data_IF_546399212151
#
_entry.id   IF_546399212151
#
_cell.length_a   1.000
_cell.length_b   1.000
_cell.length_c   1.000
_cell.angle_alpha   90.00
_cell.angle_beta   90.00
_cell.angle_gamma   90.00
#
_symmetry.space_group_name_H-M   'P 1'
#
loop_
_entity.id
_entity.type
_entity.pdbx_description
1 polymer ?
2 polymer ?
#
# COMPACT_ATOMS: atom_id res chain seq x y z
N UNK A 1 23.87 3.31 -22.16
CA UNK A 1 23.29 1.99 -21.91
C UNK A 1 21.77 2.10 -21.80
N UNK A 2 21.17 1.22 -21.01
CA UNK A 2 19.68 1.13 -20.93
C UNK A 2 19.26 0.53 -19.60
N UNK A 3 18.22 -0.29 -19.58
CA UNK A 3 17.86 -1.05 -18.36
C UNK A 3 17.74 -2.54 -18.60
N UNK A 4 18.60 -3.34 -17.98
CA UNK A 4 18.84 -4.74 -18.35
C UNK A 4 17.58 -5.61 -18.37
N UNK A 5 17.17 -6.01 -19.55
CA UNK A 5 15.83 -6.45 -19.84
C UNK A 5 15.28 -7.58 -18.99
N UNK A 6 14.04 -7.34 -18.61
CA UNK A 6 13.15 -8.24 -17.87
C UNK A 6 11.89 -8.47 -18.74
N UNK A 7 11.49 -9.72 -18.85
CA UNK A 7 10.25 -10.12 -19.55
C UNK A 7 8.99 -9.63 -18.86
N UNK A 8 8.12 -8.99 -19.64
CA UNK A 8 7.08 -8.10 -19.10
C UNK A 8 6.01 -8.82 -18.33
N UNK A 9 6.07 -10.14 -18.38
CA UNK A 9 5.04 -11.01 -17.78
C UNK A 9 5.64 -12.40 -17.55
N UNK A 10 5.07 -13.07 -16.58
CA UNK A 10 5.44 -14.45 -16.25
C UNK A 10 4.28 -15.10 -15.49
N UNK A 11 4.23 -16.41 -15.62
CA UNK A 11 3.12 -17.20 -15.12
C UNK A 11 3.58 -18.54 -14.53
N UNK A 12 3.21 -18.66 -13.24
CA UNK A 12 3.34 -20.06 -12.67
C UNK A 12 1.92 -20.53 -12.36
N UNK A 13 1.83 -21.73 -11.82
CA UNK A 13 0.54 -22.31 -11.41
C UNK A 13 0.76 -23.20 -10.18
N UNK A 14 0.59 -22.59 -9.03
CA UNK A 14 0.82 -23.11 -7.72
C UNK A 14 1.18 -24.59 -7.65
N UNK A 15 2.43 -24.82 -7.26
CA UNK A 15 3.00 -26.19 -7.24
C UNK A 15 4.01 -26.30 -8.40
N UNK A 16 3.51 -25.84 -9.53
CA UNK A 16 4.38 -25.60 -10.73
C UNK A 16 5.36 -24.51 -10.33
N UNK A 17 5.92 -23.82 -11.32
CA UNK A 17 6.89 -22.75 -11.07
C UNK A 17 6.99 -21.76 -12.21
N UNK A 18 8.01 -20.93 -12.07
CA UNK A 18 8.31 -19.81 -12.97
C UNK A 18 9.75 -19.34 -12.75
N UNK A 19 10.40 -19.06 -13.87
CA UNK A 19 11.79 -18.59 -13.87
C UNK A 19 11.84 -17.30 -14.69
N UNK A 20 12.55 -16.33 -14.14
CA UNK A 20 12.57 -14.97 -14.67
C UNK A 20 13.98 -14.57 -15.07
N UNK A 21 14.08 -14.29 -16.36
CA UNK A 21 15.26 -13.80 -17.04
C UNK A 21 15.49 -12.29 -16.79
N UNK A 22 16.76 -11.97 -16.66
CA UNK A 22 17.31 -10.66 -16.47
C UNK A 22 18.55 -10.54 -17.40
N UNK A 23 18.17 -10.31 -18.64
CA UNK A 23 19.09 -10.25 -19.78
C UNK A 23 19.80 -8.92 -19.78
N UNK A 24 21.13 -8.92 -19.88
CA UNK A 24 21.89 -7.67 -19.96
C UNK A 24 23.15 -7.76 -20.80
N UNK A 25 23.89 -6.66 -20.77
CA UNK A 25 25.18 -6.44 -21.41
C UNK A 25 26.36 -6.93 -20.57
N UNK A 26 27.37 -7.38 -21.27
CA UNK A 26 28.59 -7.99 -20.74
C UNK A 26 29.42 -7.11 -19.82
N UNK A 27 28.84 -6.00 -19.40
CA UNK A 27 29.56 -5.03 -18.54
C UNK A 27 28.83 -4.86 -17.22
N UNK A 28 27.93 -5.80 -16.97
CA UNK A 28 27.01 -5.68 -15.81
C UNK A 28 26.59 -7.06 -15.31
N UNK A 29 25.57 -7.64 -15.93
CA UNK A 29 25.29 -9.08 -15.67
C UNK A 29 26.49 -9.76 -16.33
N UNK A 30 27.01 -10.78 -15.73
CA UNK A 30 28.22 -11.45 -16.29
C UNK A 30 29.28 -10.39 -16.63
N UNK A 31 30.06 -10.07 -15.61
CA UNK A 31 31.10 -9.03 -15.65
C UNK A 31 31.55 -8.82 -14.19
N UNK A 32 30.54 -8.62 -13.35
CA UNK A 32 30.66 -8.66 -11.91
C UNK A 32 29.60 -9.68 -11.41
N UNK A 33 29.88 -10.21 -10.23
CA UNK A 33 28.93 -11.15 -9.60
C UNK A 33 28.07 -10.34 -8.61
N UNK A 34 27.19 -9.51 -9.19
CA UNK A 34 26.40 -8.56 -8.41
C UNK A 34 24.97 -8.40 -8.88
N UNK A 35 24.37 -9.51 -9.30
CA UNK A 35 22.95 -9.56 -9.65
C UNK A 35 22.11 -9.55 -8.37
N UNK A 36 21.15 -8.66 -8.35
CA UNK A 36 20.15 -8.64 -7.26
C UNK A 36 18.73 -8.70 -7.83
N UNK A 37 17.82 -9.25 -7.05
CA UNK A 37 16.39 -9.28 -7.43
C UNK A 37 15.54 -8.73 -6.27
N UNK A 38 14.49 -8.04 -6.70
CA UNK A 38 13.59 -7.33 -5.78
C UNK A 38 12.13 -7.77 -5.99
N UNK A 39 11.36 -7.52 -4.93
CA UNK A 39 9.92 -7.87 -4.93
C UNK A 39 9.07 -6.64 -4.62
N UNK A 40 8.03 -6.39 -5.41
CA UNK A 40 7.19 -5.20 -5.20
C UNK A 40 5.70 -5.45 -5.45
N UNK A 41 4.98 -5.47 -4.33
CA UNK A 41 3.50 -5.58 -4.34
C UNK A 41 3.02 -4.13 -4.30
N UNK A 42 2.59 -3.62 -5.43
CA UNK A 42 1.87 -2.36 -5.57
C UNK A 42 2.42 -1.14 -4.88
N UNK A 43 3.72 -1.09 -4.68
CA UNK A 43 4.41 0.02 -3.98
C UNK A 43 5.10 -0.62 -2.77
N UNK A 44 4.52 -0.38 -1.62
CA UNK A 44 4.90 -0.99 -0.36
C UNK A 44 6.31 -0.57 0.07
N UNK A 45 7.23 -1.00 -0.74
CA UNK A 45 8.67 -1.01 -0.60
C UNK A 45 9.07 -2.32 -1.32
N UNK A 46 10.17 -2.25 -2.03
CA UNK A 46 10.75 -3.46 -2.63
C UNK A 46 11.50 -4.19 -1.51
N UNK A 47 11.50 -5.49 -1.61
CA UNK A 47 12.29 -6.30 -0.64
C UNK A 47 13.31 -7.11 -1.42
N UNK A 48 14.57 -6.73 -1.20
CA UNK A 48 15.71 -7.51 -1.72
C UNK A 48 15.41 -8.96 -1.32
N UNK A 49 15.45 -9.83 -2.31
CA UNK A 49 15.34 -11.27 -1.97
C UNK A 49 16.57 -12.03 -2.41
N UNK A 50 17.35 -11.40 -3.28
CA UNK A 50 18.59 -11.98 -3.84
C UNK A 50 19.61 -10.88 -4.07
N UNK A 51 20.83 -11.08 -3.58
CA UNK A 51 21.88 -10.06 -3.66
C UNK A 51 23.07 -10.33 -4.53
N UNK A 52 23.75 -11.44 -4.41
CA UNK A 52 24.69 -11.84 -5.48
C UNK A 52 24.18 -13.18 -6.02
N UNK A 53 23.15 -13.04 -6.86
CA UNK A 53 22.39 -14.18 -7.37
C UNK A 53 22.30 -15.24 -6.27
N UNK A 54 22.79 -16.42 -6.59
CA UNK A 54 22.69 -17.61 -5.78
C UNK A 54 21.59 -17.47 -4.70
N UNK A 55 22.00 -16.72 -3.65
CA UNK A 55 21.44 -16.87 -2.33
C UNK A 55 20.38 -15.92 -1.85
N UNK A 56 19.47 -16.58 -1.16
CA UNK A 56 18.31 -16.19 -0.40
C UNK A 56 18.75 -16.03 1.07
N UNK A 57 18.32 -14.93 1.65
CA UNK A 57 18.41 -14.73 3.10
C UNK A 57 17.14 -15.22 3.81
N UNK A 58 17.30 -15.81 4.97
CA UNK A 58 16.30 -16.25 5.90
C UNK A 58 15.10 -15.38 6.19
N UNK A 59 15.03 -14.17 5.67
CA UNK A 59 13.82 -13.33 5.81
C UNK A 59 13.08 -13.41 4.46
N UNK A 60 13.53 -14.37 3.68
CA UNK A 60 13.06 -14.72 2.35
C UNK A 60 12.85 -16.24 2.39
N UNK A 61 11.77 -16.65 1.73
CA UNK A 61 11.47 -18.07 1.58
C UNK A 61 12.28 -18.76 0.50
N UNK A 62 12.87 -19.88 0.91
CA UNK A 62 13.82 -20.70 0.21
C UNK A 62 13.53 -21.08 -1.22
N UNK A 63 12.34 -20.95 -1.72
CA UNK A 63 12.04 -21.41 -3.10
C UNK A 63 12.49 -20.31 -4.09
N UNK A 64 13.02 -19.27 -3.47
CA UNK A 64 13.57 -18.15 -4.28
C UNK A 64 15.05 -18.49 -4.46
N UNK A 65 15.36 -18.78 -5.71
CA UNK A 65 16.76 -19.22 -6.01
C UNK A 65 17.11 -18.62 -7.36
N UNK A 66 18.27 -18.00 -7.44
CA UNK A 66 18.66 -17.33 -8.70
C UNK A 66 20.09 -17.67 -9.10
N UNK A 67 20.25 -17.76 -10.42
CA UNK A 67 21.56 -18.00 -11.02
C UNK A 67 21.66 -17.41 -12.42
N UNK A 68 22.88 -17.00 -12.71
CA UNK A 68 23.24 -16.39 -13.99
C UNK A 68 24.05 -17.38 -14.82
N UNK A 69 23.73 -17.40 -16.09
CA UNK A 69 24.36 -18.26 -17.08
C UNK A 69 24.81 -17.41 -18.27
N UNK A 70 26.01 -16.88 -18.08
CA UNK A 70 26.73 -16.13 -19.12
C UNK A 70 26.24 -14.68 -19.09
N UNK A 71 25.06 -14.50 -19.67
CA UNK A 71 24.35 -13.21 -19.56
C UNK A 71 22.88 -13.42 -19.25
N UNK A 72 22.42 -14.68 -19.32
CA UNK A 72 20.97 -14.87 -18.95
C UNK A 72 21.00 -14.79 -17.42
N UNK A 73 20.52 -13.68 -16.85
CA UNK A 73 20.33 -13.82 -15.35
C UNK A 73 18.97 -14.49 -15.20
N UNK A 74 18.87 -15.40 -14.25
CA UNK A 74 17.55 -16.01 -13.98
C UNK A 74 17.34 -16.18 -12.48
N UNK A 75 16.05 -16.21 -12.15
CA UNK A 75 15.57 -16.49 -10.78
C UNK A 75 14.39 -17.47 -10.91
N UNK A 76 14.51 -18.62 -10.29
CA UNK A 76 13.44 -19.58 -10.11
C UNK A 76 12.64 -19.24 -8.83
N UNK A 77 11.33 -19.28 -9.03
CA UNK A 77 10.36 -19.14 -7.94
C UNK A 77 9.63 -20.48 -7.79
N UNK A 78 10.27 -21.40 -7.07
CA UNK A 78 9.89 -22.81 -7.11
C UNK A 78 8.61 -23.16 -6.41
N UNK A 79 7.92 -24.15 -6.99
CA UNK A 79 6.76 -24.80 -6.33
C UNK A 79 5.56 -23.86 -6.23
N UNK A 80 5.71 -22.69 -6.80
CA UNK A 80 4.80 -21.60 -6.84
C UNK A 80 3.67 -21.57 -5.83
N UNK A 81 3.68 -20.49 -5.03
CA UNK A 81 2.69 -20.36 -3.94
C UNK A 81 2.11 -18.97 -3.86
N UNK A 82 1.44 -18.62 -4.97
CA UNK A 82 0.43 -17.58 -5.09
C UNK A 82 0.65 -16.26 -4.41
N UNK A 83 1.02 -16.26 -3.14
CA UNK A 83 1.16 -15.02 -2.37
C UNK A 83 2.21 -14.16 -3.12
N UNK A 84 3.09 -14.97 -3.76
CA UNK A 84 4.21 -14.22 -4.45
C UNK A 84 3.78 -13.62 -5.76
N UNK A 85 2.48 -13.46 -5.97
CA UNK A 85 2.03 -12.60 -7.11
C UNK A 85 2.73 -11.28 -6.81
N UNK A 86 3.46 -10.73 -7.76
CA UNK A 86 4.24 -9.51 -7.49
C UNK A 86 4.88 -8.95 -8.75
N UNK A 87 5.30 -7.68 -8.60
CA UNK A 87 6.04 -6.98 -9.65
C UNK A 87 7.50 -6.90 -9.15
N UNK A 88 8.30 -7.66 -9.88
CA UNK A 88 9.71 -7.80 -9.50
C UNK A 88 10.58 -6.84 -10.32
N UNK A 89 11.83 -6.75 -9.82
CA UNK A 89 12.89 -6.11 -10.66
C UNK A 89 14.21 -6.84 -10.40
N UNK A 90 15.21 -6.45 -11.17
CA UNK A 90 16.55 -7.09 -11.15
C UNK A 90 17.61 -6.01 -11.24
N UNK A 91 18.82 -6.26 -10.80
CA UNK A 91 19.90 -5.28 -10.87
C UNK A 91 21.28 -5.94 -11.01
N UNK A 92 22.18 -5.09 -11.52
CA UNK A 92 23.62 -5.39 -11.46
C UNK A 92 24.35 -4.05 -11.64
N UNK A 93 25.63 -4.14 -11.39
CA UNK A 93 26.54 -2.97 -11.33
C UNK A 93 27.13 -2.67 -12.69
N UNK A 94 27.36 -1.39 -12.88
CA UNK A 94 27.90 -0.72 -14.07
C UNK A 94 29.29 -0.19 -13.65
N UNK A 95 29.51 1.09 -13.89
CA UNK A 95 30.78 1.75 -13.66
C UNK A 95 30.88 2.45 -12.31
N UNK A 96 30.96 3.77 -12.39
CA UNK A 96 31.29 4.65 -11.28
C UNK A 96 30.30 4.64 -10.12
N UNK A 97 30.34 3.54 -9.38
CA UNK A 97 29.41 3.26 -8.27
C UNK A 97 27.98 3.49 -8.77
N UNK A 98 27.54 2.63 -9.69
CA UNK A 98 26.22 2.80 -10.31
C UNK A 98 25.68 1.43 -10.78
N UNK A 99 24.36 1.36 -10.64
CA UNK A 99 23.60 0.09 -10.69
C UNK A 99 22.43 0.29 -11.65
N UNK A 100 22.19 -0.69 -12.50
CA UNK A 100 20.99 -0.65 -13.35
C UNK A 100 20.09 -1.86 -13.12
N UNK A 101 18.82 -1.54 -13.25
CA UNK A 101 17.65 -2.37 -13.11
C UNK A 101 17.17 -3.01 -14.40
N UNK A 102 16.51 -4.13 -14.21
CA UNK A 102 15.66 -4.78 -15.23
C UNK A 102 14.35 -3.97 -15.25
N UNK A 103 13.62 -4.09 -16.33
CA UNK A 103 12.45 -3.23 -16.56
C UNK A 103 11.19 -3.78 -15.93
N UNK A 104 11.38 -4.76 -15.06
CA UNK A 104 10.27 -5.27 -14.22
C UNK A 104 9.61 -6.45 -14.96
N UNK A 105 9.21 -7.38 -14.10
CA UNK A 105 8.44 -8.57 -14.64
C UNK A 105 7.15 -8.52 -13.81
N UNK A 106 6.05 -8.40 -14.57
CA UNK A 106 4.77 -8.58 -13.79
C UNK A 106 4.66 -10.10 -13.71
N UNK A 107 4.25 -10.56 -12.54
CA UNK A 107 4.14 -12.02 -12.31
C UNK A 107 2.78 -12.36 -11.73
N UNK A 108 2.35 -13.58 -12.10
CA UNK A 108 1.10 -14.11 -11.52
C UNK A 108 1.21 -15.56 -11.11
N UNK A 109 0.09 -16.02 -10.58
CA UNK A 109 -0.11 -17.41 -10.17
C UNK A 109 -1.51 -17.84 -10.61
N UNK A 110 -1.51 -18.84 -11.46
CA UNK A 110 -2.75 -19.45 -11.97
C UNK A 110 -3.16 -20.55 -10.99
N UNK A 111 -4.45 -20.85 -10.99
CA UNK A 111 -5.04 -21.79 -10.05
C UNK A 111 -5.44 -21.25 -8.70
N UNK A 112 -5.48 -19.95 -8.52
CA UNK A 112 -6.04 -19.31 -7.30
C UNK A 112 -7.56 -19.39 -7.39
N UNK A 113 -8.17 -19.97 -6.37
CA UNK A 113 -9.62 -20.17 -6.29
C UNK A 113 -10.35 -18.85 -6.14
N UNK A 114 -11.51 -18.82 -6.77
CA UNK A 114 -12.39 -17.65 -6.82
C UNK A 114 -13.13 -17.54 -5.48
N UNK A 115 -13.42 -16.29 -5.13
CA UNK A 115 -14.09 -16.04 -3.83
C UNK A 115 -15.05 -14.87 -3.99
N UNK A 116 -16.27 -15.13 -3.57
CA UNK A 116 -17.34 -14.11 -3.55
C UNK A 116 -17.24 -13.44 -2.16
N UNK A 117 -17.53 -12.15 -2.12
CA UNK A 117 -17.11 -11.30 -0.99
C UNK A 117 -18.04 -11.30 0.19
N UNK A 118 -17.47 -10.97 1.37
CA UNK A 118 -18.34 -10.64 2.52
C UNK A 118 -18.66 -9.13 2.40
N UNK A 119 -19.95 -8.88 2.36
CA UNK A 119 -20.46 -7.50 2.32
C UNK A 119 -20.90 -7.16 3.74
N UNK A 120 -20.12 -6.33 4.41
CA UNK A 120 -20.48 -5.93 5.79
C UNK A 120 -20.79 -4.44 5.85
N UNK A 121 -22.08 -4.18 5.79
CA UNK A 121 -22.70 -2.86 5.80
C UNK A 121 -22.71 -2.26 7.21
N UNK A 122 -22.42 -0.96 7.23
CA UNK A 122 -22.33 -0.23 8.51
C UNK A 122 -23.28 0.96 8.47
N UNK A 123 -24.16 0.97 9.46
CA UNK A 123 -24.92 2.18 9.82
C UNK A 123 -23.99 3.18 10.50
N UNK A 124 -24.29 4.47 10.32
CA UNK A 124 -23.52 5.56 10.94
C UNK A 124 -23.41 5.31 12.44
N UNK A 125 -22.33 5.75 13.03
CA UNK A 125 -22.15 5.74 14.49
C UNK A 125 -22.80 6.96 15.12
N UNK A 126 -23.00 6.85 16.44
CA UNK A 126 -23.56 7.94 17.25
C UNK A 126 -22.75 9.22 17.14
N UNK A 127 -21.45 9.11 17.29
CA UNK A 127 -20.51 10.24 17.22
C UNK A 127 -20.60 11.05 15.96
N UNK A 128 -20.85 10.36 14.86
CA UNK A 128 -21.03 10.97 13.53
C UNK A 128 -22.31 11.80 13.54
N UNK A 129 -23.33 11.06 14.03
CA UNK A 129 -24.69 11.68 14.11
C UNK A 129 -24.71 12.90 15.02
N UNK A 130 -23.82 12.91 15.99
CA UNK A 130 -23.73 13.99 16.97
C UNK A 130 -23.01 15.19 16.38
N UNK A 131 -22.36 14.91 15.26
CA UNK A 131 -21.66 16.03 14.55
C UNK A 131 -22.51 16.53 13.39
N UNK A 132 -23.68 15.91 13.25
CA UNK A 132 -24.63 16.17 12.16
C UNK A 132 -24.25 15.58 10.81
N UNK A 133 -23.48 14.53 10.77
CA UNK A 133 -23.20 13.85 9.48
C UNK A 133 -23.89 12.52 9.48
N UNK A 134 -24.02 11.85 8.34
CA UNK A 134 -24.57 10.48 8.32
C UNK A 134 -24.00 9.67 7.16
N UNK A 135 -22.85 9.08 7.38
CA UNK A 135 -22.17 8.30 6.33
C UNK A 135 -22.39 6.81 6.49
N UNK A 136 -22.71 6.13 5.39
CA UNK A 136 -22.87 4.66 5.38
C UNK A 136 -21.79 4.04 4.51
N UNK A 137 -21.12 3.03 5.02
CA UNK A 137 -20.09 2.35 4.23
C UNK A 137 -20.39 0.86 4.09
N UNK A 138 -20.01 0.35 2.92
CA UNK A 138 -20.09 -1.06 2.60
C UNK A 138 -18.65 -1.61 2.50
N UNK A 139 -18.29 -2.44 3.51
CA UNK A 139 -17.00 -3.15 3.36
C UNK A 139 -17.20 -4.38 2.46
N UNK A 140 -16.42 -4.37 1.39
CA UNK A 140 -16.45 -5.46 0.39
C UNK A 140 -15.09 -6.15 0.48
N UNK A 141 -15.11 -7.28 1.19
CA UNK A 141 -13.81 -7.93 1.46
C UNK A 141 -13.75 -9.36 1.00
N UNK A 142 -12.51 -9.71 0.64
CA UNK A 142 -12.10 -11.06 0.28
C UNK A 142 -12.78 -11.72 -0.89
N UNK A 143 -12.76 -11.02 -2.02
CA UNK A 143 -13.28 -11.53 -3.29
C UNK A 143 -12.13 -11.66 -4.30
N UNK A 144 -12.13 -12.77 -5.00
CA UNK A 144 -11.22 -13.07 -6.10
C UNK A 144 -11.99 -13.51 -7.36
N UNK A 145 -11.63 -13.01 -8.53
CA UNK A 145 -10.75 -11.86 -8.78
C UNK A 145 -11.41 -10.56 -8.35
N UNK A 146 -10.90 -9.44 -8.80
CA UNK A 146 -11.37 -8.12 -8.37
C UNK A 146 -12.40 -7.50 -9.29
N UNK A 147 -13.22 -8.30 -9.92
CA UNK A 147 -14.36 -7.81 -10.72
C UNK A 147 -15.59 -7.89 -9.81
N UNK A 148 -15.95 -6.73 -9.34
CA UNK A 148 -17.08 -6.49 -8.46
C UNK A 148 -17.72 -5.17 -8.95
N UNK A 149 -18.99 -5.05 -8.64
CA UNK A 149 -19.72 -3.82 -8.85
C UNK A 149 -20.52 -3.54 -7.57
N UNK A 150 -20.86 -2.27 -7.44
CA UNK A 150 -21.61 -1.79 -6.27
C UNK A 150 -22.73 -0.86 -6.71
N UNK A 151 -23.91 -1.23 -6.22
CA UNK A 151 -25.11 -0.37 -6.44
C UNK A 151 -25.70 -0.10 -5.07
N UNK A 152 -26.33 1.05 -4.94
CA UNK A 152 -27.04 1.41 -3.71
C UNK A 152 -28.54 1.49 -3.95
N UNK A 153 -29.22 1.04 -2.89
CA UNK A 153 -30.70 1.19 -2.85
C UNK A 153 -31.05 2.08 -1.66
N UNK A 154 -31.79 3.13 -1.93
CA UNK A 154 -32.39 3.94 -0.84
C UNK A 154 -33.66 3.21 -0.38
N UNK A 155 -34.17 2.44 -1.33
CA UNK A 155 -35.29 1.52 -1.15
C UNK A 155 -35.38 0.66 -2.43
N UNK A 156 -35.96 1.28 -3.45
CA UNK A 156 -36.18 0.63 -4.75
C UNK A 156 -35.85 1.63 -5.86
N UNK A 157 -36.34 2.83 -5.65
CA UNK A 157 -35.89 4.00 -6.47
C UNK A 157 -34.51 4.41 -5.92
N UNK A 158 -33.48 4.00 -6.65
CA UNK A 158 -32.14 3.80 -6.07
C UNK A 158 -31.25 5.01 -6.02
N UNK A 159 -30.29 4.92 -5.07
CA UNK A 159 -29.36 6.07 -4.90
C UNK A 159 -28.52 6.22 -6.16
N UNK A 160 -28.71 7.32 -6.85
CA UNK A 160 -27.89 7.65 -8.02
C UNK A 160 -26.63 8.39 -7.54
N UNK A 161 -26.83 9.15 -6.48
CA UNK A 161 -25.85 10.13 -6.00
C UNK A 161 -25.33 9.82 -4.61
N UNK A 162 -24.24 10.49 -4.27
CA UNK A 162 -23.59 10.39 -2.96
C UNK A 162 -22.60 9.23 -2.90
N UNK A 163 -22.83 8.24 -3.76
CA UNK A 163 -22.08 6.99 -3.81
C UNK A 163 -20.62 7.21 -4.22
N UNK A 164 -19.76 6.48 -3.54
CA UNK A 164 -18.33 6.44 -3.86
C UNK A 164 -17.82 5.01 -3.69
N UNK A 165 -17.63 4.36 -4.81
CA UNK A 165 -17.11 2.97 -4.84
C UNK A 165 -15.59 3.11 -4.92
N UNK A 166 -14.87 2.08 -4.56
CA UNK A 166 -13.40 2.06 -4.74
C UNK A 166 -12.99 0.96 -5.70
N UNK A 167 -11.87 1.20 -6.38
CA UNK A 167 -11.27 0.18 -7.28
C UNK A 167 -10.50 -0.78 -6.38
N UNK A 168 -10.81 -2.07 -6.49
CA UNK A 168 -10.45 -3.08 -5.50
C UNK A 168 -9.00 -3.25 -5.14
N UNK A 169 -8.63 -3.08 -3.85
CA UNK A 169 -7.14 -3.14 -3.61
C UNK A 169 -6.65 -4.53 -3.23
N UNK A 170 -5.40 -4.61 -2.80
CA UNK A 170 -4.66 -5.87 -2.62
C UNK A 170 -4.71 -6.34 -1.17
N UNK A 171 -5.12 -7.60 -0.99
CA UNK A 171 -5.09 -8.15 0.39
C UNK A 171 -3.77 -8.87 0.57
N UNK A 172 -3.44 -9.17 1.81
CA UNK A 172 -2.34 -10.14 2.09
C UNK A 172 -2.94 -11.51 1.81
N UNK A 173 -3.09 -11.75 0.53
CA UNK A 173 -3.76 -12.86 -0.13
C UNK A 173 -4.36 -12.20 -1.41
N UNK A 174 -4.29 -12.91 -2.51
CA UNK A 174 -4.74 -12.29 -3.79
C UNK A 174 -6.28 -12.42 -3.83
N UNK A 175 -6.84 -11.75 -2.84
CA UNK A 175 -8.27 -11.46 -2.71
C UNK A 175 -8.30 -9.94 -2.49
N UNK A 176 -9.43 -9.34 -2.83
CA UNK A 176 -9.44 -7.86 -2.94
C UNK A 176 -10.34 -7.20 -1.91
N UNK A 177 -9.94 -5.93 -1.65
CA UNK A 177 -10.60 -5.16 -0.57
C UNK A 177 -11.09 -3.81 -1.04
N UNK A 178 -12.37 -3.79 -1.42
CA UNK A 178 -13.08 -2.56 -1.81
C UNK A 178 -14.02 -2.07 -0.70
N UNK A 179 -14.47 -0.85 -0.90
CA UNK A 179 -15.42 -0.16 -0.02
C UNK A 179 -16.25 0.78 -0.89
N UNK A 180 -17.44 1.06 -0.38
CA UNK A 180 -18.38 1.94 -1.15
C UNK A 180 -19.14 2.74 -0.10
N UNK A 181 -19.12 4.06 -0.20
CA UNK A 181 -19.80 4.87 0.83
C UNK A 181 -20.83 5.80 0.21
N UNK A 182 -21.75 6.09 1.11
CA UNK A 182 -22.84 7.05 0.94
C UNK A 182 -22.65 8.12 2.02
N UNK A 183 -22.84 9.35 1.61
CA UNK A 183 -22.88 10.48 2.55
C UNK A 183 -24.34 10.94 2.58
N UNK A 184 -24.92 10.89 3.75
CA UNK A 184 -26.28 11.34 3.97
C UNK A 184 -26.33 12.44 5.04
N UNK A 185 -27.44 13.17 4.97
CA UNK A 185 -27.93 13.96 6.12
C UNK A 185 -28.82 13.02 6.93
N UNK A 186 -28.82 13.24 8.23
CA UNK A 186 -29.63 12.41 9.15
C UNK A 186 -31.09 12.58 8.71
N UNK A 187 -31.33 13.84 8.36
CA UNK A 187 -32.58 14.34 7.79
C UNK A 187 -32.78 13.76 6.39
N UNK A 188 -32.75 12.44 6.33
CA UNK A 188 -32.60 11.75 5.01
C UNK A 188 -32.34 10.27 5.30
N UNK A 189 -31.72 10.08 6.47
CA UNK A 189 -31.40 8.71 6.93
C UNK A 189 -32.67 8.12 7.58
N UNK A 190 -33.08 8.88 8.60
CA UNK A 190 -34.31 8.53 9.33
C UNK A 190 -35.53 8.61 8.42
N UNK A 191 -35.49 9.56 7.49
CA UNK A 191 -36.53 9.77 6.49
C UNK A 191 -36.41 8.72 5.37
N UNK A 192 -35.92 7.56 5.77
CA UNK A 192 -35.88 6.37 4.93
C UNK A 192 -36.41 5.15 5.64
N UNK A 193 -36.45 4.05 4.90
CA UNK A 193 -36.96 2.77 5.40
C UNK A 193 -35.80 1.81 5.68
N UNK A 194 -34.99 1.63 4.66
CA UNK A 194 -33.86 0.70 4.64
C UNK A 194 -33.01 1.06 3.41
N UNK A 195 -31.71 1.07 3.64
CA UNK A 195 -30.74 1.34 2.56
C UNK A 195 -30.08 -0.01 2.31
N UNK A 196 -29.57 -0.20 1.12
CA UNK A 196 -28.72 -1.38 0.87
C UNK A 196 -27.53 -1.01 -0.01
N UNK A 197 -26.52 -1.84 0.15
CA UNK A 197 -25.40 -1.91 -0.84
C UNK A 197 -25.58 -3.30 -1.46
N UNK A 198 -25.80 -3.33 -2.76
CA UNK A 198 -25.80 -4.59 -3.53
C UNK A 198 -24.44 -4.76 -4.25
N UNK A 199 -23.84 -5.89 -3.98
CA UNK A 199 -22.52 -6.24 -4.54
C UNK A 199 -22.60 -7.36 -5.57
N UNK A 200 -22.25 -7.04 -6.81
CA UNK A 200 -22.21 -8.07 -7.88
C UNK A 200 -20.78 -8.53 -8.13
N UNK A 201 -20.57 -9.83 -8.10
CA UNK A 201 -19.23 -10.44 -8.28
C UNK A 201 -19.38 -11.70 -9.12
N UNK A 202 -19.25 -11.43 -10.41
CA UNK A 202 -19.35 -12.47 -11.47
C UNK A 202 -20.67 -13.16 -11.30
N UNK A 203 -20.68 -14.37 -10.81
CA UNK A 203 -21.90 -15.17 -10.69
C UNK A 203 -22.97 -14.49 -9.85
N UNK A 204 -22.54 -13.99 -8.69
CA UNK A 204 -23.51 -13.59 -7.64
C UNK A 204 -23.77 -12.12 -7.47
N UNK A 205 -24.89 -11.86 -6.79
CA UNK A 205 -25.28 -10.55 -6.24
C UNK A 205 -25.51 -10.81 -4.74
N UNK A 206 -24.99 -9.94 -3.91
CA UNK A 206 -24.96 -10.13 -2.44
C UNK A 206 -25.31 -8.78 -1.81
N UNK A 207 -26.47 -8.75 -1.18
CA UNK A 207 -27.06 -7.49 -0.69
C UNK A 207 -26.96 -7.46 0.83
N UNK A 208 -26.74 -6.24 1.31
CA UNK A 208 -26.83 -5.98 2.76
C UNK A 208 -27.68 -4.70 2.87
N UNK A 209 -28.58 -4.73 3.82
CA UNK A 209 -29.57 -3.66 4.03
C UNK A 209 -29.36 -3.08 5.41
N UNK A 210 -30.06 -2.02 5.78
CA UNK A 210 -29.90 -1.33 7.07
C UNK A 210 -31.03 -0.33 7.30
N UNK A 211 -31.57 -0.35 8.51
CA UNK A 211 -32.69 0.51 8.91
C UNK A 211 -32.24 1.60 9.88
N UNK A 212 -32.82 2.78 9.72
CA UNK A 212 -32.54 3.96 10.55
C UNK A 212 -32.70 3.69 12.04
N UNK A 213 -33.34 2.59 12.33
CA UNK A 213 -33.41 2.03 13.71
C UNK A 213 -32.35 0.93 13.78
N UNK A 214 -31.12 1.41 13.87
CA UNK A 214 -29.95 0.55 14.17
C UNK A 214 -29.64 0.89 15.64
N UNK A 215 -28.57 0.42 16.22
CA UNK A 215 -28.40 0.61 17.67
C UNK A 215 -27.94 2.00 18.08
N UNK A 216 -26.81 2.46 17.60
CA UNK A 216 -26.17 3.68 18.13
C UNK A 216 -25.86 4.67 17.01
N UNK B 1 16.22 -5.11 9.38
CA UNK B 1 14.99 -5.57 8.74
C UNK B 1 13.91 -4.51 8.83
N UNK B 2 13.16 -4.35 7.75
CA UNK B 2 11.97 -3.53 7.69
C UNK B 2 12.07 -2.09 8.21
N UNK B 3 12.47 -1.93 9.43
CA UNK B 3 12.51 -0.80 10.28
C UNK B 3 13.04 0.55 9.86
N UNK B 4 12.59 1.15 8.77
CA UNK B 4 12.84 2.57 8.48
C UNK B 4 11.46 3.21 8.18
N UNK B 5 11.37 4.47 8.54
CA UNK B 5 10.10 5.22 8.47
C UNK B 5 10.25 6.37 7.49
N UNK B 6 9.40 6.38 6.49
CA UNK B 6 9.36 7.41 5.42
C UNK B 6 7.91 7.89 5.23
N UNK B 7 7.72 9.21 5.22
CA UNK B 7 6.45 9.89 5.06
C UNK B 7 5.58 9.65 3.85
N UNK B 8 4.27 9.51 4.10
CA UNK B 8 3.26 9.20 3.09
C UNK B 8 3.33 10.08 1.87
N UNK B 9 2.87 11.32 2.04
CA UNK B 9 2.86 12.32 0.98
C UNK B 9 4.19 13.08 1.07
N UNK B 10 4.54 13.60 -0.07
CA UNK B 10 5.60 14.61 -0.25
C UNK B 10 5.09 15.36 -1.50
N UNK B 11 5.12 16.67 -1.44
CA UNK B 11 4.43 17.47 -2.46
C UNK B 11 4.99 18.89 -2.46
N UNK B 12 4.86 19.47 -3.64
CA UNK B 12 5.18 20.90 -3.82
C UNK B 12 4.55 21.33 -5.15
N UNK B 13 4.78 22.58 -5.46
CA UNK B 13 4.39 23.12 -6.79
C UNK B 13 5.55 22.81 -7.73
N UNK B 14 5.72 23.63 -8.76
CA UNK B 14 6.99 23.69 -9.50
C UNK B 14 7.79 24.80 -8.75
N UNK B 15 9.07 24.80 -8.94
CA UNK B 15 9.91 25.83 -8.26
C UNK B 15 10.18 25.31 -6.85
N UNK B 16 9.10 25.06 -6.14
CA UNK B 16 9.15 24.60 -4.75
C UNK B 16 10.09 23.42 -4.56
N UNK B 17 10.83 23.48 -3.47
CA UNK B 17 11.77 22.41 -3.08
C UNK B 17 11.17 21.55 -1.98
N UNK B 18 11.23 20.23 -2.22
CA UNK B 18 10.59 19.25 -1.30
C UNK B 18 11.63 18.35 -0.68
N UNK B 19 11.58 18.17 0.63
CA UNK B 19 12.47 17.25 1.34
C UNK B 19 11.72 15.97 1.72
N UNK B 20 12.38 14.85 1.47
CA UNK B 20 11.85 13.52 1.85
C UNK B 20 12.87 12.92 2.81
N UNK B 21 12.39 12.42 3.93
CA UNK B 21 13.29 11.88 4.98
C UNK B 21 13.07 10.38 5.13
N UNK B 22 13.69 9.84 6.15
CA UNK B 22 13.60 8.37 6.43
C UNK B 22 14.35 8.14 7.74
N UNK B 23 13.61 7.85 8.80
CA UNK B 23 14.17 7.67 10.16
C UNK B 23 14.25 6.18 10.50
N UNK B 24 15.32 5.82 11.19
CA UNK B 24 15.60 4.41 11.51
C UNK B 24 14.89 3.89 12.74
N UNK B 25 13.96 2.99 12.50
CA UNK B 25 13.11 2.37 13.51
C UNK B 25 13.86 1.25 14.23
N UNK B 26 14.97 1.66 14.81
CA UNK B 26 15.82 0.89 15.71
C UNK B 26 17.26 1.40 15.45
N UNK B 27 18.14 0.98 16.34
CA UNK B 27 19.55 1.37 16.28
C UNK B 27 20.17 0.84 14.99
N UNK B 28 20.73 1.78 14.22
CA UNK B 28 21.48 1.44 13.01
C UNK B 28 22.78 2.24 12.97
N UNK B 29 22.69 3.49 12.52
CA UNK B 29 23.83 4.40 12.47
C UNK B 29 24.79 4.17 13.65
N UNK B 30 26.05 4.38 13.31
CA UNK B 30 27.19 3.94 14.21
C UNK B 30 27.62 2.67 13.37
N UNK B 31 26.60 1.81 13.37
CA UNK B 31 26.47 0.85 12.22
C UNK B 31 26.21 1.81 11.03
N UNK B 32 25.49 1.31 10.05
CA UNK B 32 25.56 1.80 8.70
C UNK B 32 25.26 3.20 8.29
N UNK B 33 26.18 3.69 7.42
CA UNK B 33 26.19 5.05 6.89
C UNK B 33 26.10 5.10 5.38
N UNK B 34 25.77 3.99 4.73
CA UNK B 34 25.65 4.01 3.25
C UNK B 34 24.22 3.63 2.84
N UNK B 35 23.37 4.65 2.95
CA UNK B 35 21.94 4.58 2.64
C UNK B 35 21.72 5.03 1.19
N UNK B 36 20.54 4.71 0.65
CA UNK B 36 20.36 5.04 -0.79
C UNK B 36 18.95 5.46 -1.17
N UNK B 37 18.88 6.46 -2.06
CA UNK B 37 17.58 6.97 -2.55
C UNK B 37 17.18 6.44 -3.89
N UNK B 38 15.99 5.83 -3.99
CA UNK B 38 15.53 5.27 -5.27
C UNK B 38 14.25 5.96 -5.77
N UNK B 39 14.37 6.55 -6.94
CA UNK B 39 13.21 7.19 -7.59
C UNK B 39 12.45 6.11 -8.36
N UNK B 40 11.14 5.98 -8.09
CA UNK B 40 10.36 5.10 -9.01
C UNK B 40 9.21 5.89 -9.61
N UNK B 41 9.20 5.98 -10.93
CA UNK B 41 8.05 6.56 -11.63
C UNK B 41 7.05 5.41 -11.92
N UNK B 42 5.82 5.85 -12.10
CA UNK B 42 4.66 5.03 -12.33
C UNK B 42 4.79 4.06 -13.50
N UNK B 43 5.14 2.84 -13.16
CA UNK B 43 5.31 1.76 -14.13
C UNK B 43 6.62 1.88 -14.89
N UNK B 44 7.72 2.09 -14.14
CA UNK B 44 9.05 2.03 -14.79
C UNK B 44 10.20 2.02 -13.80
N UNK B 45 11.41 2.06 -14.36
CA UNK B 45 12.69 1.96 -13.72
C UNK B 45 12.89 2.76 -12.43
N UNK B 46 12.97 2.00 -11.33
CA UNK B 46 13.60 2.47 -10.09
C UNK B 46 15.05 2.83 -10.42
N UNK B 47 15.35 4.11 -10.31
CA UNK B 47 16.73 4.59 -10.55
C UNK B 47 17.25 5.17 -9.25
N UNK B 48 18.33 4.56 -8.78
CA UNK B 48 19.08 5.14 -7.63
C UNK B 48 19.45 6.57 -8.03
N UNK B 49 18.91 7.55 -7.32
CA UNK B 49 19.19 8.95 -7.63
C UNK B 49 20.18 9.55 -6.65
N UNK B 50 20.40 8.84 -5.57
CA UNK B 50 21.49 9.13 -4.62
C UNK B 50 22.06 7.78 -4.16
N UNK B 51 23.38 7.76 -4.11
CA UNK B 51 24.14 6.64 -3.55
C UNK B 51 24.97 7.15 -2.36
N UNK B 52 25.06 6.30 -1.37
CA UNK B 52 25.70 6.52 -0.09
C UNK B 52 25.48 7.92 0.46
N UNK B 53 24.25 8.13 0.91
CA UNK B 53 23.89 9.34 1.65
C UNK B 53 23.86 10.63 0.86
N UNK B 54 24.76 10.87 -0.08
CA UNK B 54 24.72 12.15 -0.81
C UNK B 54 25.24 12.10 -2.24
N UNK B 55 26.05 11.10 -2.54
CA UNK B 55 26.73 11.03 -3.84
C UNK B 55 25.77 10.81 -4.99
N UNK B 56 25.82 11.71 -5.96
CA UNK B 56 24.99 11.70 -7.16
C UNK B 56 25.66 10.88 -8.27
N UNK B 57 25.11 9.69 -8.51
CA UNK B 57 25.41 8.93 -9.73
C UNK B 57 25.39 9.77 -10.99
N UNK B 58 26.08 9.19 -11.97
CA UNK B 58 26.05 9.70 -13.37
C UNK B 58 24.56 9.75 -13.76
N UNK B 59 24.25 10.77 -14.52
CA UNK B 59 22.88 11.04 -14.95
C UNK B 59 22.20 12.02 -14.03
N UNK B 60 22.24 11.72 -12.73
CA UNK B 60 21.47 12.58 -11.76
C UNK B 60 21.78 14.06 -11.98
N UNK B 61 20.75 14.89 -11.77
CA UNK B 61 20.90 16.35 -11.73
C UNK B 61 21.46 16.78 -10.38
N UNK B 62 21.64 18.08 -10.15
CA UNK B 62 22.17 18.60 -8.89
C UNK B 62 21.13 19.09 -7.91
N UNK B 63 19.90 19.29 -8.36
CA UNK B 63 18.80 19.76 -7.50
C UNK B 63 18.17 18.56 -6.80
N UNK B 64 19.05 17.64 -6.50
CA UNK B 64 18.84 16.37 -5.82
C UNK B 64 20.03 16.31 -4.83
N UNK B 65 19.65 16.22 -3.56
CA UNK B 65 20.70 16.33 -2.51
C UNK B 65 20.41 15.30 -1.44
N UNK B 66 21.39 14.52 -1.09
CA UNK B 66 21.28 13.53 0.01
C UNK B 66 21.98 14.16 1.22
N UNK B 67 21.50 13.79 2.39
CA UNK B 67 22.06 14.28 3.66
C UNK B 67 21.48 13.41 4.78
N UNK B 68 22.03 13.59 5.97
CA UNK B 68 21.48 12.93 7.17
C UNK B 68 21.03 13.95 8.21
N UNK B 69 20.86 13.43 9.41
CA UNK B 69 20.67 14.24 10.62
C UNK B 69 21.35 13.49 11.77
N UNK B 70 20.87 12.28 12.00
CA UNK B 70 21.39 11.42 13.07
C UNK B 70 20.72 10.05 13.00
N UNK B 71 19.45 10.07 12.62
CA UNK B 71 18.68 8.85 12.38
C UNK B 71 17.76 8.99 11.15
N UNK B 72 17.66 10.25 10.76
CA UNK B 72 16.93 10.63 9.55
C UNK B 72 17.95 10.86 8.42
N UNK B 73 17.77 10.06 7.40
CA UNK B 73 18.44 10.31 6.11
C UNK B 73 17.40 11.11 5.32
N UNK B 74 17.87 12.04 4.53
CA UNK B 74 16.99 12.98 3.84
C UNK B 74 17.56 13.33 2.46
N UNK B 75 16.62 13.49 1.56
CA UNK B 75 16.83 13.90 0.17
C UNK B 75 16.04 15.21 -0.04
N UNK B 76 16.54 16.03 -0.94
CA UNK B 76 16.01 17.37 -1.18
C UNK B 76 16.00 17.72 -2.68
N UNK B 77 14.77 17.78 -3.16
CA UNK B 77 14.50 18.11 -4.56
C UNK B 77 14.31 19.64 -4.60
N UNK B 78 15.46 20.26 -4.72
CA UNK B 78 15.62 21.70 -4.58
C UNK B 78 15.25 22.57 -5.75
N UNK B 79 14.29 22.17 -6.56
CA UNK B 79 13.70 23.01 -7.63
C UNK B 79 12.74 22.13 -8.42
N UNK B 80 11.49 22.08 -8.01
CA UNK B 80 10.51 21.13 -8.54
C UNK B 80 10.12 21.36 -10.01
N UNK B 81 10.04 20.23 -10.68
CA UNK B 81 9.83 20.11 -12.13
C UNK B 81 8.89 18.94 -12.39
N UNK B 82 7.95 19.07 -13.31
CA UNK B 82 6.84 18.15 -13.51
C UNK B 82 7.16 16.67 -13.52
N UNK B 83 8.22 16.29 -14.20
CA UNK B 83 8.64 14.87 -14.24
C UNK B 83 9.48 14.53 -13.02
N UNK B 84 9.21 15.23 -11.92
CA UNK B 84 9.74 14.97 -10.59
C UNK B 84 8.71 14.06 -9.87
N UNK B 85 7.47 14.20 -10.38
CA UNK B 85 6.41 13.33 -9.82
C UNK B 85 6.78 11.85 -9.88
N UNK B 86 6.85 11.23 -8.70
CA UNK B 86 7.19 9.82 -8.55
C UNK B 86 7.11 9.31 -7.11
N UNK B 87 7.60 8.08 -6.95
CA UNK B 87 7.60 7.26 -5.77
C UNK B 87 8.99 7.00 -5.22
N UNK B 88 9.52 7.98 -4.50
CA UNK B 88 10.89 7.78 -3.94
C UNK B 88 10.79 6.75 -2.79
N UNK B 89 11.91 6.09 -2.60
CA UNK B 89 12.13 5.15 -1.48
C UNK B 89 13.54 5.40 -0.94
N UNK B 90 13.73 5.05 0.32
CA UNK B 90 15.06 5.13 0.96
C UNK B 90 15.49 3.68 1.24
N UNK B 91 16.79 3.50 1.42
CA UNK B 91 17.37 2.15 1.50
C UNK B 91 18.54 2.10 2.47
N UNK B 92 18.92 0.86 2.76
CA UNK B 92 19.95 0.53 3.74
C UNK B 92 20.62 -0.83 3.55
N UNK B 93 21.63 -1.01 4.41
CA UNK B 93 22.41 -2.22 4.53
C UNK B 93 22.83 -2.54 5.97
N UNK B 94 22.45 -3.72 6.39
CA UNK B 94 22.88 -4.33 7.67
C UNK B 94 23.71 -5.54 7.26
N UNK B 95 23.53 -6.68 7.88
CA UNK B 95 24.42 -7.81 7.79
C UNK B 95 24.34 -8.73 6.60
N UNK B 96 25.31 -8.58 5.70
CA UNK B 96 25.44 -9.42 4.49
C UNK B 96 24.12 -9.29 3.74
N UNK B 97 23.20 -10.10 4.21
CA UNK B 97 21.81 -10.10 3.73
C UNK B 97 20.90 -9.37 4.72
N UNK B 98 20.92 -8.03 4.66
CA UNK B 98 20.04 -7.23 5.55
C UNK B 98 19.74 -5.82 5.05
N UNK B 99 19.12 -5.71 3.90
CA UNK B 99 18.89 -4.45 3.18
C UNK B 99 17.48 -3.91 3.45
N UNK B 100 17.51 -2.77 4.15
CA UNK B 100 16.24 -2.18 4.68
C UNK B 100 15.71 -1.08 3.79
N UNK B 101 14.47 -1.28 3.31
CA UNK B 101 13.75 -0.32 2.48
C UNK B 101 12.65 0.44 3.25
N UNK B 102 12.64 1.75 3.00
CA UNK B 102 11.61 2.65 3.55
C UNK B 102 10.27 2.22 2.97
N UNK B 103 9.20 2.70 3.59
CA UNK B 103 7.84 2.30 3.25
C UNK B 103 7.32 3.06 2.04
N UNK B 104 8.14 3.98 1.55
CA UNK B 104 7.87 4.70 0.30
C UNK B 104 7.36 6.11 0.54
N UNK B 105 7.25 6.81 -0.58
CA UNK B 105 6.76 8.19 -0.63
C UNK B 105 6.24 8.46 -2.06
N UNK B 106 5.33 9.39 -2.13
CA UNK B 106 4.82 9.97 -3.37
C UNK B 106 5.21 11.45 -3.38
N UNK B 107 5.78 11.91 -4.47
CA UNK B 107 6.00 13.37 -4.65
C UNK B 107 5.00 13.88 -5.69
N UNK B 108 4.17 14.82 -5.23
CA UNK B 108 3.09 15.37 -6.04
C UNK B 108 3.39 16.84 -6.37
N UNK B 109 3.19 17.16 -7.63
CA UNK B 109 3.16 18.59 -8.02
C UNK B 109 1.66 18.93 -7.92
N UNK B 110 1.42 19.88 -7.06
CA UNK B 110 0.04 20.31 -6.76
C UNK B 110 -0.53 21.07 -7.94
N UNK B 111 -1.56 20.49 -8.51
CA UNK B 111 -2.35 21.13 -9.60
C UNK B 111 -3.82 20.93 -9.15
N UNK B 112 -4.03 21.42 -7.94
CA UNK B 112 -5.23 21.24 -7.13
C UNK B 112 -4.81 21.63 -5.69
N UNK B 113 -5.80 22.13 -4.95
CA UNK B 113 -5.55 22.55 -3.56
C UNK B 113 -5.45 21.35 -2.64
N UNK B 114 -4.74 21.55 -1.53
CA UNK B 114 -4.49 20.47 -0.56
C UNK B 114 -5.78 20.13 0.17
N UNK B 115 -5.88 18.85 0.55
CA UNK B 115 -7.15 18.45 1.24
C UNK B 115 -6.78 17.35 2.22
N UNK B 116 -7.05 17.62 3.48
CA UNK B 116 -6.67 16.68 4.56
C UNK B 116 -7.82 15.67 4.67
N UNK B 117 -7.46 14.49 5.11
CA UNK B 117 -8.43 13.40 5.17
C UNK B 117 -9.62 13.79 6.07
N UNK B 118 -10.65 13.01 5.85
CA UNK B 118 -11.94 13.10 6.58
C UNK B 118 -12.21 11.66 7.01
N UNK B 119 -11.74 11.43 8.23
CA UNK B 119 -11.80 10.14 8.92
C UNK B 119 -13.18 9.97 9.55
N UNK B 120 -13.73 8.78 9.39
CA UNK B 120 -15.03 8.41 9.97
C UNK B 120 -15.01 6.91 10.24
N UNK B 121 -14.62 6.58 11.46
CA UNK B 121 -14.49 5.18 11.90
C UNK B 121 -15.85 4.65 12.32
N UNK B 122 -16.16 3.45 11.84
CA UNK B 122 -17.43 2.77 12.11
C UNK B 122 -17.28 1.49 12.93
N UNK B 123 -17.87 1.47 14.12
CA UNK B 123 -17.89 0.30 15.00
C UNK B 123 -18.94 -0.73 14.61
N UNK B 124 -18.59 -2.00 14.88
CA UNK B 124 -19.34 -3.17 14.38
C UNK B 124 -20.81 -2.99 14.69
N UNK B 125 -21.63 -3.04 13.66
CA UNK B 125 -23.09 -3.00 13.86
C UNK B 125 -23.53 -4.12 14.82
N UNK B 126 -24.69 -3.83 15.41
CA UNK B 126 -25.35 -4.77 16.34
C UNK B 126 -25.53 -6.11 15.62
N UNK B 127 -26.11 -6.06 14.44
CA UNK B 127 -26.46 -7.26 13.67
C UNK B 127 -25.26 -8.16 13.48
N UNK B 128 -24.14 -7.55 13.16
CA UNK B 128 -22.88 -8.26 12.86
C UNK B 128 -22.37 -8.97 14.10
N UNK B 129 -22.47 -8.27 15.24
CA UNK B 129 -22.21 -8.99 16.52
C UNK B 129 -23.22 -10.14 16.65
N UNK B 130 -24.42 -9.90 16.14
CA UNK B 130 -25.47 -10.94 16.24
C UNK B 130 -24.99 -12.16 15.44
N UNK B 131 -24.25 -11.87 14.39
CA UNK B 131 -23.59 -12.85 13.54
C UNK B 131 -22.19 -13.25 14.01
N UNK B 132 -21.87 -12.96 15.24
CA UNK B 132 -20.71 -13.36 15.98
C UNK B 132 -19.34 -13.09 15.38
N UNK B 133 -19.13 -11.88 14.93
CA UNK B 133 -17.82 -11.44 14.41
C UNK B 133 -17.77 -9.92 14.55
N UNK B 134 -16.56 -9.37 14.75
CA UNK B 134 -16.57 -7.88 14.95
C UNK B 134 -15.58 -7.17 14.06
N UNK B 135 -16.05 -6.16 13.35
CA UNK B 135 -15.22 -5.48 12.34
C UNK B 135 -15.38 -3.97 12.44
N UNK B 136 -14.30 -3.33 12.87
CA UNK B 136 -14.20 -1.87 12.77
C UNK B 136 -13.68 -1.54 11.34
N UNK B 137 -14.16 -0.43 10.83
CA UNK B 137 -13.80 0.05 9.48
C UNK B 137 -13.50 1.54 9.56
N UNK B 138 -12.23 1.87 9.33
CA UNK B 138 -11.76 3.24 9.32
C UNK B 138 -11.94 3.78 7.90
N UNK B 139 -12.47 5.01 7.83
CA UNK B 139 -12.75 5.51 6.44
C UNK B 139 -12.08 6.85 6.27
N UNK B 140 -11.34 6.96 5.18
CA UNK B 140 -10.60 8.19 4.85
C UNK B 140 -11.12 8.75 3.52
N UNK B 141 -11.43 10.06 3.58
CA UNK B 141 -12.02 10.69 2.39
C UNK B 141 -11.65 12.14 2.22
N UNK B 142 -11.97 12.62 1.01
CA UNK B 142 -11.85 14.02 0.64
C UNK B 142 -10.46 14.60 0.75
N UNK B 143 -9.43 13.80 0.53
CA UNK B 143 -8.03 14.28 0.59
C UNK B 143 -7.40 14.46 -0.79
N UNK B 144 -6.32 15.22 -0.79
CA UNK B 144 -5.41 15.39 -1.95
C UNK B 144 -4.03 15.67 -1.34
N UNK B 145 -3.01 14.94 -1.74
CA UNK B 145 -3.01 13.86 -2.72
C UNK B 145 -3.15 12.46 -2.17
N UNK B 146 -3.31 11.48 -3.06
CA UNK B 146 -3.57 10.11 -2.76
C UNK B 146 -2.47 9.28 -2.14
N UNK B 147 -1.82 9.80 -1.12
CA UNK B 147 -0.76 9.09 -0.37
C UNK B 147 -0.97 9.42 1.10
N UNK B 148 -1.16 8.38 1.89
CA UNK B 148 -1.52 8.57 3.32
C UNK B 148 -1.18 7.34 4.13
N UNK B 149 -0.83 7.58 5.40
CA UNK B 149 -0.48 6.50 6.34
C UNK B 149 -1.68 6.15 7.22
N UNK B 150 -1.81 4.88 7.55
CA UNK B 150 -2.86 4.38 8.43
C UNK B 150 -2.27 3.46 9.50
N UNK B 151 -2.79 3.60 10.72
CA UNK B 151 -2.29 2.83 11.87
C UNK B 151 -3.46 2.54 12.81
N UNK B 152 -3.43 1.39 13.45
CA UNK B 152 -4.46 0.98 14.38
C UNK B 152 -3.91 0.69 15.79
N UNK B 153 -4.82 0.96 16.73
CA UNK B 153 -4.51 0.86 18.17
C UNK B 153 -5.67 0.26 18.94
N UNK B 154 -5.29 -0.65 19.83
CA UNK B 154 -6.20 -1.28 20.79
C UNK B 154 -5.72 -0.95 22.21
N UNK B 155 -6.18 0.19 22.71
CA UNK B 155 -5.63 0.71 23.98
C UNK B 155 -4.09 0.88 23.84
N UNK B 156 -3.70 1.91 23.13
CA UNK B 156 -2.25 2.22 22.98
C UNK B 156 -1.72 1.18 21.99
N UNK B 157 -1.58 -0.01 22.50
CA UNK B 157 -1.09 -1.16 21.71
C UNK B 157 -1.31 -0.92 20.22
N UNK B 158 -0.25 -0.46 19.60
CA UNK B 158 -0.20 -0.40 18.12
C UNK B 158 -0.38 -1.89 17.74
N UNK B 159 -1.57 -2.18 17.23
CA UNK B 159 -1.81 -3.58 16.79
C UNK B 159 -1.68 -3.62 15.27
N UNK B 160 -1.00 -4.65 14.76
CA UNK B 160 -0.96 -4.85 13.30
C UNK B 160 -1.87 -5.95 12.77
N UNK B 161 -2.08 -7.03 13.49
CA UNK B 161 -2.91 -8.13 12.96
C UNK B 161 -4.31 -7.60 12.66
N UNK B 162 -4.82 -7.94 11.49
CA UNK B 162 -6.26 -7.81 11.21
C UNK B 162 -6.57 -6.58 10.37
N UNK B 163 -5.56 -5.73 10.26
CA UNK B 163 -5.67 -4.51 9.45
C UNK B 163 -5.56 -4.91 7.98
N UNK B 164 -6.11 -4.06 7.15
CA UNK B 164 -5.98 -4.20 5.67
C UNK B 164 -6.32 -2.84 5.09
N UNK B 165 -5.33 -2.22 4.47
CA UNK B 165 -5.52 -0.88 3.90
C UNK B 165 -5.67 -0.95 2.37
N UNK B 166 -6.83 -0.47 1.98
CA UNK B 166 -7.11 -0.32 0.52
C UNK B 166 -6.36 0.90 0.05
N UNK B 167 -5.97 0.91 -1.22
CA UNK B 167 -5.20 2.02 -1.81
C UNK B 167 -6.15 3.12 -2.27
N UNK B 168 -5.61 4.33 -2.37
CA UNK B 168 -6.41 5.51 -2.69
C UNK B 168 -7.08 5.44 -4.05
N UNK B 169 -8.40 5.68 -4.03
CA UNK B 169 -9.08 5.89 -5.36
C UNK B 169 -9.25 7.40 -5.57
N UNK B 170 -9.25 7.79 -6.83
CA UNK B 170 -9.80 9.14 -7.19
C UNK B 170 -11.31 8.94 -6.99
N UNK B 171 -11.90 9.80 -6.20
CA UNK B 171 -13.36 9.92 -6.12
C UNK B 171 -13.74 10.96 -7.19
N UNK B 172 -14.99 10.93 -7.53
CA UNK B 172 -15.52 11.80 -8.61
C UNK B 172 -15.62 13.23 -8.10
N UNK B 173 -14.49 13.70 -7.59
CA UNK B 173 -14.36 15.06 -7.04
C UNK B 173 -12.89 15.48 -7.07
N UNK B 174 -12.08 14.65 -7.68
CA UNK B 174 -10.65 14.97 -7.89
C UNK B 174 -9.94 14.98 -6.53
N UNK B 175 -10.54 14.25 -5.62
CA UNK B 175 -9.98 14.03 -4.26
C UNK B 175 -9.98 12.52 -4.08
N UNK B 176 -9.28 12.00 -3.10
CA UNK B 176 -9.12 10.57 -2.89
C UNK B 176 -9.91 10.04 -1.70
N UNK B 177 -10.13 8.74 -1.85
CA UNK B 177 -10.73 7.92 -0.78
C UNK B 177 -9.64 6.93 -0.37
N UNK B 178 -9.87 6.26 0.73
CA UNK B 178 -9.03 5.16 1.21
C UNK B 178 -9.76 4.57 2.43
N UNK B 179 -9.38 3.38 2.84
CA UNK B 179 -10.16 2.68 3.87
C UNK B 179 -9.40 1.50 4.45
N UNK B 180 -9.34 1.52 5.78
CA UNK B 180 -8.58 0.43 6.47
C UNK B 180 -9.64 -0.33 7.28
N UNK B 181 -9.63 -1.64 7.14
CA UNK B 181 -10.59 -2.44 7.93
C UNK B 181 -9.80 -3.27 8.94
N UNK B 182 -10.57 -3.74 9.92
CA UNK B 182 -10.06 -4.55 11.03
C UNK B 182 -11.14 -5.55 11.45
N UNK B 183 -10.85 -6.79 11.14
CA UNK B 183 -11.71 -7.92 11.51
C UNK B 183 -11.19 -8.57 12.79
N UNK B 184 -11.84 -8.22 13.87
CA UNK B 184 -11.64 -8.64 15.21
C UNK B 184 -12.41 -9.91 15.63
N UNK B 185 -11.74 -10.51 16.60
CA UNK B 185 -12.20 -11.52 17.54
C UNK B 185 -13.14 -10.93 18.59
N UNK B 186 -14.44 -10.97 18.28
CA UNK B 186 -15.52 -10.29 18.98
C UNK B 186 -15.47 -10.12 20.48
N UNK B 187 -15.00 -11.14 21.19
CA UNK B 187 -14.83 -11.02 22.65
C UNK B 187 -13.69 -10.03 22.89
N UNK B 188 -12.64 -10.20 22.08
CA UNK B 188 -11.47 -9.33 22.18
C UNK B 188 -11.93 -7.89 21.93
N UNK B 189 -13.08 -7.82 21.26
CA UNK B 189 -13.68 -6.46 21.03
C UNK B 189 -14.38 -6.00 22.30
N UNK B 190 -15.00 -6.94 23.02
CA UNK B 190 -15.53 -6.54 24.36
C UNK B 190 -14.36 -6.03 25.21
N UNK B 191 -13.36 -6.87 25.38
CA UNK B 191 -12.27 -6.67 26.35
C UNK B 191 -11.22 -5.62 26.06
N UNK B 192 -11.55 -4.59 25.33
CA UNK B 192 -10.60 -3.48 25.05
C UNK B 192 -11.32 -2.15 25.33
N UNK B 193 -10.63 -1.26 26.01
CA UNK B 193 -11.22 0.01 26.46
C UNK B 193 -11.50 0.92 25.28
N UNK B 194 -10.60 0.88 24.31
CA UNK B 194 -10.72 1.67 23.08
C UNK B 194 -10.01 1.05 21.88
N UNK B 195 -10.31 1.63 20.73
CA UNK B 195 -9.76 1.34 19.42
C UNK B 195 -9.56 2.64 18.65
N UNK B 196 -8.43 2.73 17.99
CA UNK B 196 -8.08 3.98 17.28
C UNK B 196 -7.59 3.68 15.87
N UNK B 197 -8.18 4.40 14.93
CA UNK B 197 -7.72 4.46 13.55
C UNK B 197 -7.03 5.83 13.42
N UNK B 198 -5.82 5.76 12.95
CA UNK B 198 -4.93 6.95 12.87
C UNK B 198 -4.54 7.15 11.42
N UNK B 199 -4.65 8.38 10.93
CA UNK B 199 -4.31 8.68 9.53
C UNK B 199 -3.38 9.89 9.45
N UNK B 200 -2.17 9.56 8.99
CA UNK B 200 -1.09 10.54 8.81
C UNK B 200 -1.10 11.03 7.35
N UNK B 201 -1.06 12.33 7.23
CA UNK B 201 -1.07 13.02 5.92
C UNK B 201 -0.24 14.30 6.14
N UNK B 202 0.32 14.87 5.10
CA UNK B 202 1.45 15.80 5.23
C UNK B 202 1.19 17.01 6.10
N UNK B 203 1.53 16.87 7.37
CA UNK B 203 1.46 17.95 8.37
C UNK B 203 0.37 17.75 9.40
N UNK B 204 -0.40 16.70 9.22
CA UNK B 204 -1.56 16.37 10.04
C UNK B 204 -1.64 14.87 10.32
N UNK B 205 -1.79 14.54 11.58
CA UNK B 205 -1.98 13.18 12.08
C UNK B 205 -3.28 13.12 12.88
N UNK B 206 -4.33 12.57 12.27
CA UNK B 206 -5.61 12.50 13.02
C UNK B 206 -5.76 11.13 13.67
N UNK B 207 -6.21 11.16 14.92
CA UNK B 207 -6.50 9.94 15.69
C UNK B 207 -7.97 9.88 16.08
N UNK B 208 -8.64 8.84 15.62
CA UNK B 208 -10.08 8.64 15.85
C UNK B 208 -10.31 7.36 16.64
N UNK B 209 -10.88 7.50 17.82
CA UNK B 209 -11.08 6.42 18.78
C UNK B 209 -12.52 5.95 18.90
N UNK B 210 -12.69 4.76 19.43
CA UNK B 210 -13.97 4.05 19.60
C UNK B 210 -13.92 3.12 20.81
N UNK B 211 -15.01 3.13 21.58
CA UNK B 211 -15.19 2.27 22.76
C UNK B 211 -16.46 1.45 22.66
N UNK B 212 -16.47 0.27 23.30
CA UNK B 212 -17.53 -0.73 23.16
C UNK B 212 -18.63 -0.75 24.18
N UNK B 213 -19.73 -1.48 23.89
CA UNK B 213 -20.94 -1.47 24.72
C UNK B 213 -21.76 -2.72 24.90
N UNK B 214 -22.27 -3.30 23.83
CA UNK B 214 -23.36 -4.33 23.87
C UNK B 214 -24.67 -3.58 24.15
N UNK B 215 -25.30 -3.18 23.06
CA UNK B 215 -26.44 -2.26 23.09
C UNK B 215 -27.76 -3.02 23.26
N UNK B 216 -28.82 -2.25 23.09
CA UNK B 216 -30.17 -2.74 22.86
C UNK B 216 -30.69 -3.73 23.88
C UNK C 1 21.86 -0.27 -4.99
N UNK C 2 22.01 -1.09 -3.95
CA UNK C 2 23.05 -0.85 -2.92
C UNK C 2 23.75 -2.20 -2.70
N UNK C 3 25.06 -2.22 -2.78
CA UNK C 3 25.95 -3.23 -2.23
C UNK C 3 27.22 -3.27 -3.09
N UNK C 4 28.38 -3.44 -2.35
CA UNK C 4 29.61 -2.76 -2.89
C UNK C 4 30.10 -1.70 -1.90
#
# INVERSE_FOLDING_TARGET
PSALTQPPSASGSLGQSVTISCTGTSSDVGGYNYVSWYQQHAGKAPKVIIYEVNKRPSGVPDRFSGSKSGNTASLTVSGLQAEDEADYYCSSYEGSDNFVFGTGTKVTVLGQPKANPTVTLFPPSSEELQANKATLVCLISDFYPGAVTVAWKADGSPVKAGVETTKPSKQSNNKYAASSYLSLTPEQWKSHRSYSCQVTHEGSTVEKTVAPTECS
PSALTQPPSASGSLGQSVTISCTGTSSDVGGYNYVSWYQQHAGKAPKVIIYEVNKRPSGVPDRFSGSKSGNTASLTVSGLQAEDEADYYCSSYEGSDNFVFGTGTKVTVLGQPKANPTVTLFPPSSEELQANKATLVCLISDFYPGAVTVAWKADGSPVKAGVETTKPSKQSNNKYAASSYLSLTPEQWKSHRSYSCQVTHEGSTVEKTVAPTECS
XFHP
#
